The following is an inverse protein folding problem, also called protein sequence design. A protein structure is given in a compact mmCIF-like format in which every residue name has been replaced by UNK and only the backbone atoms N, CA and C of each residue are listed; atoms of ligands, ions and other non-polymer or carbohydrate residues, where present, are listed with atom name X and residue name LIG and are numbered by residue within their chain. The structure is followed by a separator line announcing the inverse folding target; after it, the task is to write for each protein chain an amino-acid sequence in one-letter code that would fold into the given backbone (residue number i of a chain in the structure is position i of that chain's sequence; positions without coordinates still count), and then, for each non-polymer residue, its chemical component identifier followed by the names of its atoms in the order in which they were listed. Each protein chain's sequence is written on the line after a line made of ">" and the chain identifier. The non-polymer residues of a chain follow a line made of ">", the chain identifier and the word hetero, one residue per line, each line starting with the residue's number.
data_IF_229171265240
#
_entry.id   IF_229171265240
#
_cell.length_a   1.000
_cell.length_b   1.000
_cell.length_c   1.000
_cell.angle_alpha   90.00
_cell.angle_beta   90.00
_cell.angle_gamma   90.00
#
_symmetry.space_group_name_H-M   'P 1'
#
loop_
_entity.id
_entity.type
_entity.pdbx_description
1 polymer ?
#
# COMPACT_ATOMS: atom_id res chain seq x y z
N UNK A 1 -17.52 -10.74 11.77
CA UNK A 1 -16.48 -9.71 10.68
C UNK A 1 -16.87 -8.73 9.69
N UNK A 2 -15.91 -7.90 8.69
CA UNK A 2 -16.03 -7.24 8.36
C UNK A 2 -17.08 -7.55 6.93
N UNK A 3 -18.18 -7.23 6.45
CA UNK A 3 -18.50 -7.84 4.68
C UNK A 3 -17.57 -7.04 3.85
N UNK A 4 -16.67 -7.13 2.96
CA UNK A 4 -15.57 -6.57 2.29
C UNK A 4 -15.82 -6.84 0.58
N UNK A 5 -15.52 -5.85 -0.06
CA UNK A 5 -15.36 -6.71 -1.56
C UNK A 5 -14.16 -7.09 -1.74
N UNK A 6 -13.56 -8.31 -2.33
CA UNK A 6 -12.64 -8.56 -2.72
C UNK A 6 -11.83 -7.64 -3.28
N UNK A 7 -11.70 -6.79 -4.33
CA UNK A 7 -11.43 -5.60 -4.58
C UNK A 7 -11.78 -4.29 -3.46
N UNK A 8 -10.95 -3.37 -3.02
CA UNK A 8 -10.91 -2.56 -2.23
C UNK A 8 -10.13 -1.92 -3.02
N UNK A 9 -10.26 -0.29 -2.63
CA UNK A 9 -10.19 1.19 -3.13
C UNK A 9 -8.52 1.34 -2.17
N UNK A 10 -7.36 1.16 -2.88
CA UNK A 10 -6.16 1.68 -2.50
C UNK A 10 -5.80 3.32 -2.41
N UNK A 11 -5.86 3.94 -1.03
CA UNK A 11 -6.15 5.73 -1.30
C UNK A 11 -5.02 6.26 -1.75
N UNK A 12 -3.36 5.75 -1.92
CA UNK A 12 -2.37 6.75 -2.08
C UNK A 12 -2.28 7.49 -3.18
N UNK A 13 -2.65 6.79 -4.31
CA UNK A 13 -2.90 7.70 -5.73
C UNK A 13 -3.54 8.75 -5.66
N UNK A 14 -4.92 8.80 -5.07
CA UNK A 14 -6.02 10.20 -5.06
C UNK A 14 -5.27 11.44 -4.57
N UNK A 15 -4.18 11.13 -3.66
CA UNK A 15 -3.60 12.26 -3.83
C UNK A 15 -3.22 13.45 -4.49
N UNK A 16 -3.24 12.83 -5.61
CA UNK A 16 -2.45 13.30 -7.23
C UNK A 16 -3.53 14.39 -7.89
N UNK A 17 -4.94 13.93 -7.49
CA UNK A 17 -5.80 14.33 -7.83
C UNK A 17 -6.72 15.97 -7.22
N UNK A 18 -7.12 16.26 -8.05
CA UNK A 18 -8.16 17.54 -7.13
C UNK A 18 -9.38 16.98 -6.42
N UNK A 19 -9.48 17.43 -5.26
CA UNK A 19 -10.83 17.64 -5.08
C UNK A 19 -12.10 16.65 -5.75
N UNK A 20 -12.34 17.73 -6.46
CA UNK A 20 -14.02 17.38 -7.08
C UNK A 20 -13.27 15.68 -8.48
N UNK A 21 -12.18 15.56 -8.83
CA UNK A 21 -11.97 14.35 -9.20
C UNK A 21 -12.02 12.81 -8.47
N UNK A 22 -10.93 13.21 -7.50
CA UNK A 22 -11.36 12.25 -6.34
C UNK A 22 -12.93 11.88 -5.76
N UNK A 23 -13.56 12.93 -5.64
CA UNK A 23 -15.16 12.73 -5.16
C UNK A 23 -15.63 12.20 -6.27
N UNK A 24 -15.62 12.24 -7.48
CA UNK A 24 -16.50 11.64 -8.84
C UNK A 24 -15.88 10.33 -8.75
N UNK A 25 -14.30 9.72 -8.76
CA UNK A 25 -13.65 8.62 -8.57
C UNK A 25 -14.19 7.79 -7.21
N UNK A 26 -14.24 8.11 -6.30
CA UNK A 26 -15.21 7.38 -5.03
C UNK A 26 -16.22 6.89 -5.23
N UNK A 27 -16.98 8.39 -5.96
CA UNK A 27 -18.29 7.65 -6.42
C UNK A 27 -18.25 6.56 -7.06
N UNK A 28 -17.90 6.55 -8.55
CA UNK A 28 -17.82 5.30 -9.48
C UNK A 28 -16.89 3.76 -8.94
N UNK A 29 -16.05 4.62 -7.85
CA UNK A 29 -15.78 3.11 -7.65
C UNK A 29 -16.71 2.59 -6.41
N UNK A 30 -18.05 2.74 -5.67
CA UNK A 30 -18.97 2.91 -5.26
C UNK A 30 -19.80 2.19 -5.91
N UNK A 31 -20.28 2.97 -7.23
CA UNK A 31 -21.16 1.93 -7.83
C UNK A 31 -21.24 1.08 -8.54
N UNK A 32 -19.71 0.46 -8.58
CA UNK A 32 -19.07 -0.12 -9.37
C UNK A 32 -19.18 -1.65 -8.11
N UNK A 33 -19.59 -1.39 -6.83
CA UNK A 33 -19.51 -2.81 -5.66
C UNK A 33 -17.87 -2.54 -4.91
N UNK A 34 -17.32 -1.33 -4.79
CA UNK A 34 -16.34 -1.18 -4.12
C UNK A 34 -17.08 -1.12 -3.24
N UNK A 35 -16.61 -1.34 -1.61
CA UNK A 35 -16.79 -1.22 -0.18
C UNK A 35 -15.91 -1.08 0.58
N UNK A 36 -14.44 -1.34 0.52
CA UNK A 36 -13.67 -1.22 1.28
C UNK A 36 -12.18 -0.35 0.75
N UNK A 37 -12.26 1.19 1.41
CA UNK A 37 -11.36 2.12 1.26
C UNK A 37 -10.43 1.98 2.25
N UNK A 38 -9.27 2.37 1.81
CA UNK A 38 -7.94 2.03 2.60
C UNK A 38 -6.82 3.72 2.37
N UNK A 39 -7.01 3.86 3.43
CA UNK A 39 -6.16 5.27 3.50
C UNK A 39 -4.91 5.30 4.54
N UNK A 40 -4.27 6.56 4.95
CA UNK A 40 -3.59 6.36 5.50
C UNK A 40 -3.21 8.19 6.18
N UNK A 41 -2.83 8.27 7.56
CA UNK A 41 -2.16 9.59 8.07
C UNK A 41 -1.31 10.70 7.25
N UNK A 42 -0.26 9.24 6.42
CA UNK A 42 1.02 10.12 5.72
C UNK A 42 0.38 9.86 4.06
N UNK A 43 -0.35 9.57 3.81
CA UNK A 43 -1.00 9.73 2.54
C UNK A 43 -1.37 11.28 2.33
N UNK A 44 -0.64 12.41 2.61
CA UNK A 44 -1.33 14.01 2.44
C UNK A 44 -2.47 13.88 2.71
N UNK A 45 -3.74 14.26 1.93
CA UNK A 45 -4.93 14.61 1.93
C UNK A 45 -5.79 13.61 1.57
N UNK A 46 -5.44 12.30 1.26
CA UNK A 46 -6.13 11.21 1.10
C UNK A 46 -7.62 11.35 2.07
N UNK A 47 -6.92 11.09 3.28
CA UNK A 47 -7.97 10.99 4.21
C UNK A 47 -9.16 11.98 4.44
N UNK A 48 -8.57 13.20 3.57
CA UNK A 48 -9.79 14.26 3.67
C UNK A 48 -10.76 14.23 2.28
N UNK A 49 -10.10 13.32 0.94
CA UNK A 49 -10.56 13.08 -0.10
C UNK A 49 -11.81 12.07 0.30
N UNK A 50 -10.53 11.50 0.97
CA UNK A 50 -12.01 9.98 1.41
C UNK A 50 -13.47 10.45 1.93
N UNK A 51 -12.92 10.86 3.17
CA UNK A 51 -14.12 12.06 3.87
C UNK A 51 -15.28 12.58 3.25
N UNK A 52 -14.06 13.46 2.17
CA UNK A 52 -15.67 14.54 1.42
C UNK A 52 -16.02 13.35 0.18
N UNK A 53 -15.35 12.40 -0.57
CA UNK A 53 -16.57 11.83 -1.49
C UNK A 53 -17.16 10.60 -1.30
N UNK A 54 -16.70 10.21 0.39
CA UNK A 54 -17.57 8.95 0.69
C UNK A 54 -18.80 9.26 1.10
N UNK A 55 -18.99 10.85 2.16
CA UNK A 55 -19.83 11.25 2.58
C UNK A 55 -20.91 10.44 2.78
N UNK A 56 -21.85 10.86 1.75
CA UNK A 56 -23.02 10.77 1.35
C UNK A 56 -23.70 9.00 1.26
N UNK A 57 -22.33 8.38 1.28
CA UNK A 57 -22.20 6.44 0.69
C UNK A 57 -21.77 6.04 2.43
N UNK A 58 -21.30 6.76 3.48
CA UNK A 58 -20.50 6.05 3.86
C UNK A 58 -20.91 4.85 4.95
N UNK A 59 -22.42 4.53 4.92
CA UNK A 59 -22.94 3.11 5.57
C UNK A 59 -22.69 2.20 4.54
N UNK A 60 -21.99 2.60 3.46
CA UNK A 60 -22.45 1.58 2.22
C UNK A 60 -20.36 0.89 2.18
N UNK A 61 -19.98 1.74 3.09
CA UNK A 61 -17.76 1.91 2.82
C UNK A 61 -17.79 1.30 4.10
N UNK A 62 -17.15 0.67 4.27
CA UNK A 62 -16.06 0.28 5.32
C UNK A 62 -14.44 1.15 5.03
N UNK A 63 -14.88 2.10 6.04
CA UNK A 63 -13.24 2.77 5.93
C UNK A 63 -12.40 2.49 7.04
N UNK A 64 -11.14 2.10 6.14
CA UNK A 64 -9.99 1.71 6.87
C UNK A 64 -8.36 2.94 6.75
N UNK A 65 -8.13 3.16 7.76
CA UNK A 65 -6.97 4.35 7.98
C UNK A 65 -5.70 4.09 8.83
N UNK A 66 -4.72 4.37 8.82
CA UNK A 66 -3.25 4.02 9.72
C UNK A 66 -2.77 4.97 10.08
N UNK A 67 -2.12 4.84 10.70
CA UNK A 67 -1.11 5.78 11.44
C UNK A 67 0.51 5.19 12.15
N UNK A 68 1.47 5.58 11.91
CA UNK A 68 2.70 5.56 12.40
C UNK A 68 2.76 5.61 14.00
N UNK A 69 1.67 5.52 14.76
CA UNK A 69 1.55 5.20 16.53
C UNK A 69 2.59 4.16 16.93
N UNK A 70 3.40 4.44 17.81
CA UNK A 70 4.05 3.89 18.97
C UNK A 70 3.98 4.13 19.81
N UNK A 71 2.56 4.68 20.80
CA UNK A 71 2.42 4.93 21.80
C UNK A 71 0.71 5.05 22.20
N UNK A 72 0.41 5.16 23.24
CA UNK A 72 -1.03 5.04 23.34
C UNK A 72 -1.43 6.64 23.52
N UNK A 73 -0.95 7.09 23.99
CA UNK A 73 -1.17 8.89 23.74
C UNK A 73 -1.39 8.98 21.89
N UNK A 74 0.01 8.79 21.29
CA UNK A 74 -0.01 8.65 19.91
C UNK A 74 -1.29 8.51 19.08
N UNK A 75 -1.70 6.97 19.25
CA UNK A 75 -2.93 6.23 18.34
C UNK A 75 -4.10 7.35 19.27
N UNK A 76 -4.52 7.58 20.33
CA UNK A 76 -5.23 8.27 20.53
C UNK A 76 -5.64 9.53 19.83
N UNK A 77 -4.66 9.94 19.88
CA UNK A 77 -4.64 11.99 18.98
C UNK A 77 -4.85 11.97 17.59
N UNK A 78 -4.18 10.59 16.83
CA UNK A 78 -4.19 9.95 16.04
C UNK A 78 -5.34 9.76 15.06
N UNK A 79 -6.08 9.09 16.11
CA UNK A 79 -7.29 8.66 15.76
C UNK A 79 -8.29 9.58 15.79
N UNK A 80 -8.22 10.64 16.15
CA UNK A 80 -8.98 12.18 16.54
C UNK A 80 -9.42 13.33 15.35
N UNK A 81 -7.33 13.19 15.20
CA UNK A 81 -7.47 13.27 13.27
C UNK A 81 -7.66 12.64 12.24
N UNK A 82 -7.82 11.35 12.05
CA UNK A 82 -8.45 10.43 11.65
C UNK A 82 -10.05 10.70 11.11
N UNK A 83 -10.55 10.58 12.37
CA UNK A 83 -12.68 10.97 12.42
C UNK A 83 -12.29 12.27 11.78
N UNK A 84 -11.36 13.49 12.59
CA UNK A 84 -12.27 14.81 11.47
C UNK A 84 -11.99 14.94 10.09
N UNK A 85 -10.60 14.62 9.40
CA UNK A 85 -10.62 14.08 8.40
C UNK A 85 -11.33 13.04 7.52
N UNK A 86 -11.40 12.14 7.62
CA UNK A 86 -12.58 11.22 7.15
C UNK A 86 -14.16 11.51 7.30
N UNK A 87 -14.09 12.75 8.29
CA UNK A 87 -15.64 13.29 8.61
C UNK A 87 -16.91 12.13 8.87
N UNK A 88 -16.06 11.54 10.14
CA UNK A 88 -16.82 9.84 10.08
C UNK A 88 -17.40 10.23 11.95
N UNK A 89 -17.78 9.58 12.18
CA UNK A 89 -17.90 9.56 14.17
C UNK A 89 -17.34 7.99 14.27
N UNK A 90 -17.13 7.19 13.38
CA UNK A 90 -16.49 6.27 13.37
C UNK A 90 -15.47 5.51 12.75
N UNK A 91 -14.63 4.95 12.75
CA UNK A 91 -13.45 4.00 11.69
C UNK A 91 -13.91 2.82 11.64
N UNK A 92 -14.35 2.13 10.60
CA UNK A 92 -14.12 0.48 10.52
C UNK A 92 -13.02 0.07 10.79
N UNK A 93 -12.01 0.10 10.19
CA UNK A 93 -10.40 -0.48 10.71
C UNK A 93 -9.50 0.71 10.61
N UNK A 94 -9.35 0.66 11.87
CA UNK A 94 -7.43 1.33 12.33
C UNK A 94 -6.28 0.56 12.33
N UNK A 95 -5.46 0.80 12.03
CA UNK A 95 -4.01 -0.24 11.57
C UNK A 95 -2.87 0.69 12.38
N UNK A 96 -2.08 -0.29 12.94
CA UNK A 96 -0.63 0.35 13.18
C UNK A 96 0.05 0.29 12.08
N UNK A 97 0.70 1.65 11.55
CA UNK A 97 1.44 1.92 10.26
C UNK A 97 2.83 1.13 10.57
N UNK A 98 3.13 0.85 9.37
CA UNK A 98 4.80 0.29 8.89
C UNK A 98 5.53 -0.26 10.10
N UNK A 99 4.92 -1.21 11.09
CA UNK A 99 5.93 -1.75 11.66
C UNK A 99 6.87 -2.49 11.47
N UNK A 100 8.11 -1.83 10.92
CA UNK A 100 9.89 -2.74 9.89
C UNK A 100 10.33 -3.37 11.43
N UNK A 101 10.32 -3.16 12.43
CA UNK A 101 11.58 -3.89 13.25
C UNK A 101 11.32 -4.36 14.52
N UNK A 102 11.97 -5.09 14.69
CA UNK A 102 11.38 -5.95 15.81
C UNK A 102 11.14 -4.57 17.01
N UNK A 103 12.08 -3.96 17.69
CA UNK A 103 11.83 -3.38 18.82
C UNK A 103 10.57 -2.10 18.28
N UNK A 104 10.41 -1.64 17.45
CA UNK A 104 9.09 -1.03 16.82
C UNK A 104 7.83 -2.02 17.27
N UNK A 105 8.10 -3.33 16.70
CA UNK A 105 6.91 -4.27 17.08
C UNK A 105 6.95 -4.47 19.08
N UNK A 106 8.04 -5.15 19.24
CA UNK A 106 7.79 -4.41 21.08
C UNK A 106 7.31 -3.35 22.05
N UNK A 107 7.58 -2.08 21.19
CA UNK A 107 7.27 -0.99 21.45
C UNK A 107 5.91 -1.27 21.68
N UNK A 108 4.95 -1.19 20.57
CA UNK A 108 3.65 -1.56 19.83
C UNK A 108 2.76 -2.18 21.18
N UNK A 109 3.00 -3.59 21.00
CA UNK A 109 2.70 -4.19 22.08
C UNK A 109 2.91 -4.10 23.73
N UNK A 110 4.22 -3.65 24.25
CA UNK A 110 4.54 -3.28 25.29
C UNK A 110 3.04 -2.59 26.16
N UNK A 111 2.86 -2.52 27.34
CA UNK A 111 2.35 -1.65 28.26
C UNK A 111 2.92 -0.42 27.63
N UNK A 112 1.73 0.64 27.73
CA UNK A 112 1.97 1.99 26.82
C UNK A 112 1.66 2.09 25.45
N UNK A 113 1.52 0.74 24.84
CA UNK A 113 1.86 0.97 23.52
C UNK A 113 1.09 1.24 22.73
N UNK A 114 1.31 1.34 21.28
CA UNK A 114 0.02 1.68 20.33
C UNK A 114 -1.07 0.85 20.28
N UNK A 115 -0.69 -0.55 20.78
CA UNK A 115 -1.78 -1.20 20.60
C UNK A 115 -2.94 -1.58 21.67
N UNK A 116 -2.46 -0.51 23.05
CA UNK A 116 -2.95 -0.74 24.31
C UNK A 116 -4.03 0.87 23.98
N UNK A 117 -3.40 1.76 23.26
CA UNK A 117 -4.32 2.75 22.98
C UNK A 117 -5.22 2.79 21.84
N UNK A 118 -5.07 1.91 20.74
CA UNK A 118 -6.08 1.41 20.11
C UNK A 118 -7.24 0.35 20.90
N UNK A 119 -6.78 -0.12 21.59
CA UNK A 119 -8.28 -1.24 22.45
C UNK A 119 -8.64 -0.04 23.45
N UNK A 120 -8.32 0.98 24.13
CA UNK A 120 -9.01 2.07 24.60
C UNK A 120 -10.00 3.03 23.38
N UNK A 121 -9.68 3.38 21.80
CA UNK A 121 -10.31 3.57 21.39
C UNK A 121 -11.53 2.91 20.77
N UNK A 122 -11.53 1.92 20.90
CA UNK A 122 -11.90 0.41 20.10
C UNK A 122 -13.72 0.66 21.08
N UNK A 123 -12.66 0.45 22.62
CA UNK A 123 -13.86 0.48 23.62
C UNK A 123 -14.91 2.12 23.66
N UNK A 124 -14.46 3.41 23.09
CA UNK A 124 -15.00 4.40 23.07
C UNK A 124 -15.99 4.37 22.18
N UNK A 125 -15.76 3.29 21.18
CA UNK A 125 -16.12 3.55 19.93
C UNK A 125 -15.90 3.90 18.57
N UNK A 126 -14.94 4.89 18.86
CA UNK A 126 -13.87 5.87 17.81
C UNK A 126 -13.54 5.03 16.96
N UNK A 127 -13.21 3.67 17.28
CA UNK A 127 -12.68 2.36 15.67
C UNK A 127 -13.66 1.74 16.30
N UNK A 128 -13.78 0.37 15.20
CA UNK A 128 -14.61 -0.48 15.40
C UNK A 128 -14.04 -2.07 15.30
N UNK A 129 -12.15 -1.72 13.94
CA UNK A 129 -11.42 -2.80 14.44
C UNK A 129 -10.22 -2.44 14.01
N UNK A 130 -9.39 -3.63 14.92
CA UNK A 130 -7.63 -3.22 14.89
C UNK A 130 -7.14 -4.51 14.29
N UNK A 131 -5.56 -3.73 13.23
CA UNK A 131 -5.33 -4.11 12.49
C UNK A 131 -3.55 -3.41 12.82
N UNK A 132 -2.62 -4.41 11.96
CA UNK A 132 -1.46 -4.15 11.44
C UNK A 132 -0.71 -4.02 9.96
N UNK A 133 0.06 -3.47 9.75
CA UNK A 133 0.81 -3.17 8.44
C UNK A 133 2.37 -3.01 8.58
N UNK A 134 2.82 -3.94 7.96
CA UNK A 134 4.55 -3.78 7.46
C UNK A 134 4.81 -4.52 6.16
N UNK A 135 5.96 -5.02 5.66
CA UNK A 135 6.56 -5.31 4.46
C UNK A 135 7.39 -6.70 5.02
N UNK A 136 7.57 -6.48 6.44
CA UNK A 136 8.33 -7.74 6.72
C UNK A 136 7.57 -9.16 7.20
N UNK A 137 7.48 -9.98 6.63
CA UNK A 137 6.33 -10.85 7.00
C UNK A 137 6.73 -11.89 8.05
N UNK A 138 7.93 -11.99 8.38
CA UNK A 138 8.15 -12.63 9.72
C UNK A 138 7.84 -11.74 10.54
N UNK A 139 8.16 -10.57 10.68
CA UNK A 139 7.53 -9.09 11.89
C UNK A 139 6.11 -9.49 12.02
N UNK A 140 5.15 -9.43 11.09
CA UNK A 140 3.64 -9.94 11.19
C UNK A 140 3.60 -11.27 11.57
N UNK A 141 4.08 -11.97 11.24
CA UNK A 141 4.00 -13.35 11.15
C UNK A 141 3.90 -13.37 13.18
N UNK A 142 5.05 -12.98 14.07
CA UNK A 142 5.26 -12.92 15.27
C UNK A 142 4.03 -12.28 15.83
N UNK A 143 3.65 -10.71 15.42
CA UNK A 143 2.81 -9.97 16.06
C UNK A 143 1.61 -10.78 15.98
N UNK A 144 1.00 -11.15 15.09
CA UNK A 144 -0.29 -12.15 15.33
C UNK A 144 0.00 -13.07 16.12
N UNK A 145 0.70 -13.96 16.34
CA UNK A 145 1.72 -14.65 17.49
C UNK A 145 1.20 -14.11 18.89
N UNK A 146 1.87 -13.12 19.03
CA UNK A 146 2.07 -12.30 20.31
C UNK A 146 0.46 -11.83 21.16
N UNK A 147 -0.83 -11.35 20.06
CA UNK A 147 -1.83 -10.54 20.15
C UNK A 147 -2.91 -11.04 19.24
N UNK A 148 -3.85 -11.66 20.00
CA UNK A 148 -5.54 -11.85 19.65
C UNK A 148 -6.22 -10.68 19.14
N UNK A 149 -5.72 -9.11 19.76
CA UNK A 149 -6.53 -7.90 19.43
C UNK A 149 -5.76 -7.50 18.06
N UNK A 150 -5.09 -7.68 17.59
CA UNK A 150 -5.09 -7.67 16.02
C UNK A 150 -6.15 -8.68 15.00
N UNK A 151 -6.96 -8.05 14.36
CA UNK A 151 -8.11 -8.46 13.78
C UNK A 151 -7.80 -8.50 12.03
N UNK A 152 -6.67 -7.71 11.95
CA UNK A 152 -6.39 -7.73 10.01
C UNK A 152 -4.79 -7.77 10.60
N UNK A 153 -4.21 -7.96 9.23
CA UNK A 153 -3.21 -8.26 8.48
C UNK A 153 -2.91 -7.60 7.16
N UNK A 154 -1.59 -6.27 7.43
CA UNK A 154 -1.89 -5.67 5.69
C UNK A 154 -0.25 -5.56 5.63
N UNK A 155 -0.27 -6.10 4.01
CA UNK A 155 1.21 -6.72 3.71
C UNK A 155 1.26 -6.30 2.48
N UNK A 156 2.55 -6.68 1.71
CA UNK A 156 2.73 -6.58 0.59
C UNK A 156 2.67 -7.84 -0.33
N UNK A 157 1.91 -8.53 -1.15
CA UNK A 157 1.98 -9.90 -1.83
C UNK A 157 0.99 -9.56 -3.04
N UNK A 158 2.26 -10.17 -3.66
CA UNK A 158 2.01 -10.55 -5.32
C UNK A 158 2.83 -11.96 -5.95
N UNK A 159 2.72 -11.46 -7.30
CA UNK A 159 3.62 -12.82 -7.82
C UNK A 159 5.15 -12.90 -7.59
N UNK A 160 5.60 -11.64 -7.66
CA UNK A 160 7.52 -11.56 -7.50
C UNK A 160 7.79 -11.44 -6.13
N UNK A 161 6.82 -11.00 -4.99
CA UNK A 161 6.87 -11.25 -3.49
C UNK A 161 6.45 -12.29 -3.10
N UNK A 162 6.00 -13.79 -3.78
CA UNK A 162 5.68 -15.09 -3.44
C UNK A 162 6.43 -15.85 -2.57
N UNK A 163 6.85 -15.13 -1.45
CA UNK A 163 7.95 -15.61 -0.43
C UNK A 163 7.51 -16.80 0.43
N UNK A 164 8.29 -17.59 1.02
CA UNK A 164 7.99 -18.46 1.96
C UNK A 164 7.51 -17.73 3.20
N UNK A 165 8.00 -16.80 3.63
CA UNK A 165 7.39 -16.14 4.51
C UNK A 165 5.93 -15.28 4.41
N UNK A 166 5.64 -14.86 3.45
CA UNK A 166 4.44 -14.00 3.08
C UNK A 166 3.25 -15.50 2.84
N UNK A 167 3.77 -16.32 2.56
CA UNK A 167 2.90 -18.08 3.05
C UNK A 167 3.07 -18.23 4.03
N UNK A 168 3.52 -18.08 5.09
CA UNK A 168 3.35 -18.84 6.20
C UNK A 168 2.51 -17.48 6.92
N UNK A 169 2.99 -16.34 6.93
CA UNK A 169 1.92 -15.21 7.43
C UNK A 169 0.17 -15.40 6.69
N UNK A 170 0.02 -15.72 5.24
CA UNK A 170 -1.10 -16.32 4.98
C UNK A 170 -2.15 -17.46 5.79
N UNK A 171 -0.88 -18.44 5.87
CA UNK A 171 -1.41 -19.48 7.05
C UNK A 171 -1.75 -19.45 8.28
N UNK A 172 -1.07 -18.35 8.96
CA UNK A 172 -1.22 -18.06 10.36
C UNK A 172 -2.35 -17.38 10.89
N UNK A 173 -2.46 -16.09 9.85
CA UNK A 173 -3.94 -15.14 9.77
C UNK A 173 -5.16 -16.00 9.94
N UNK A 174 -4.97 -17.58 8.44
CA UNK A 174 -6.30 -17.98 8.39
C UNK A 174 -6.52 -19.24 9.43
N UNK A 175 -5.54 -19.34 10.29
CA UNK A 175 -5.71 -20.40 11.64
C UNK A 175 -6.32 -19.29 12.73
N UNK A 176 -5.75 -17.94 12.57
CA UNK A 176 -6.45 -17.17 14.02
C UNK A 176 -7.30 -16.25 13.59
N UNK A 177 -8.00 -16.88 12.33
CA UNK A 177 -9.18 -16.05 11.86
C UNK A 177 -9.07 -14.55 11.58
N UNK A 178 -7.73 -13.84 11.40
CA UNK A 178 -7.56 -12.88 11.12
C UNK A 178 -7.61 -12.47 9.73
N UNK A 179 -8.21 -11.43 9.05
CA UNK A 179 -8.36 -10.84 8.04
C UNK A 179 -7.37 -10.08 6.96
N UNK A 180 -6.66 -10.57 6.03
CA UNK A 180 -5.68 -10.17 5.38
C UNK A 180 -6.07 -9.12 4.38
N UNK A 181 -5.06 -8.20 4.22
CA UNK A 181 -5.39 -6.92 3.04
C UNK A 181 -4.18 -6.92 2.36
N UNK A 182 -3.72 -6.88 0.75
CA UNK A 182 -3.20 -7.36 0.27
C UNK A 182 -2.79 -5.57 -0.24
N UNK A 183 -1.65 -5.36 -0.40
CA UNK A 183 -1.25 -3.77 -0.97
C UNK A 183 -0.30 -4.69 -1.90
N UNK A 184 0.13 -3.58 -2.74
CA UNK A 184 1.02 -3.29 -3.52
C UNK A 184 1.11 -4.73 -4.65
N UNK A 185 -0.63 -4.84 -4.57
CA UNK A 185 -1.11 -6.33 -5.85
C UNK A 185 0.12 -6.21 -7.46
N UNK A 186 0.07 -5.35 -7.85
CA UNK A 186 0.95 -4.52 -8.77
C UNK A 186 2.22 -4.39 -8.80
N UNK A 187 2.62 -4.70 -7.68
CA UNK A 187 4.66 -4.22 -7.69
C UNK A 187 4.75 -2.62 -7.10
N UNK A 188 3.71 -1.70 -7.19
CA UNK A 188 3.42 -0.26 -7.56
C UNK A 188 3.48 -0.18 -8.71
N UNK A 189 2.21 -1.17 -9.59
CA UNK A 189 2.27 -0.62 -10.76
C UNK A 189 3.21 -1.27 -11.77
N UNK A 190 4.45 -1.93 -11.94
CA UNK A 190 5.58 -2.15 -12.68
C UNK A 190 4.53 -3.26 -13.17
N UNK A 191 4.28 -4.00 -12.42
CA UNK A 191 3.45 -6.00 -13.43
C UNK A 191 3.12 -5.36 -14.83
N UNK A 192 2.99 -5.68 -15.97
CA UNK A 192 2.40 -5.40 -17.20
C UNK A 192 1.06 -6.06 -17.08
N UNK A 193 1.08 -7.20 -16.40
CA UNK A 193 -0.28 -8.35 -17.18
C UNK A 193 -1.60 -7.45 -15.56
N UNK A 194 -2.16 -6.54 -15.39
CA UNK A 194 -2.86 -6.09 -13.97
C UNK A 194 -3.75 -6.88 -13.82
N UNK A 195 -4.84 -7.56 -14.96
CA UNK A 195 -5.98 -8.67 -14.27
C UNK A 195 -5.18 -9.87 -14.43
N UNK A 196 -4.65 -9.90 -14.86
CA UNK A 196 -3.81 -11.39 -14.64
C UNK A 196 -3.21 -11.97 -13.38
N UNK A 197 -2.54 -11.22 -12.87
CA UNK A 197 -1.70 -10.52 -11.34
C UNK A 197 -2.96 -10.41 -10.20
N UNK A 198 -3.50 -9.47 -10.42
CA UNK A 198 -4.78 -9.70 -9.37
C UNK A 198 -5.51 -11.26 -9.45
N UNK A 199 -6.33 -11.55 -10.30
CA UNK A 199 -6.65 -12.95 -10.78
C UNK A 199 -5.82 -13.84 -9.59
N UNK A 200 -4.44 -14.14 -9.99
CA UNK A 200 -3.53 -14.54 -9.18
C UNK A 200 -3.84 -14.86 -7.74
N UNK A 201 -3.59 -13.42 -7.36
CA UNK A 201 -3.93 -13.24 -5.66
C UNK A 201 -5.00 -13.66 -5.42
N UNK A 202 -5.91 -13.36 -5.64
CA UNK A 202 -7.07 -13.56 -5.33
C UNK A 202 -7.41 -15.22 -5.04
N UNK A 203 -7.11 -16.00 -5.43
CA UNK A 203 -6.75 -17.60 -5.61
C UNK A 203 -5.56 -18.09 -4.69
N UNK A 204 -5.09 -17.22 -4.10
CA UNK A 204 -4.22 -17.22 -2.75
C UNK A 204 -5.00 -17.40 -1.31
N UNK A 205 -5.75 -17.31 -1.24
CA UNK A 205 -6.87 -17.39 -0.54
C UNK A 205 -6.85 -15.83 0.65
N UNK A 206 -6.47 -15.06 -0.10
CA UNK A 206 -6.86 -13.63 0.58
C UNK A 206 -8.11 -13.12 0.58
N UNK A 207 -8.34 -12.36 1.54
CA UNK A 207 -9.64 -11.23 1.90
C UNK A 207 -10.20 -10.65 1.16
N UNK A 208 -9.16 -9.41 0.79
CA UNK A 208 -9.05 -8.03 0.25
C UNK A 208 -7.79 -7.81 -0.83
N UNK A 209 -7.69 -7.13 -1.47
CA UNK A 209 -6.80 -6.61 -2.45
C UNK A 209 -6.87 -5.48 -2.62
N UNK A 210 -6.17 -4.45 -2.33
CA UNK A 210 -6.17 -2.78 -2.82
C UNK A 210 -5.23 -2.07 -3.34
N UNK A 211 -5.86 -2.16 -5.13
CA UNK A 211 -5.00 -1.57 -5.59
C UNK A 211 -5.50 0.09 -5.85
N UNK A 212 -4.35 0.88 -6.01
CA UNK A 212 -4.31 2.25 -6.31
C UNK A 212 -4.84 2.27 -7.71
N UNK A 213 -5.92 3.13 -8.07
CA UNK A 213 -7.12 3.30 -8.97
C UNK A 213 -6.95 5.02 -8.91
N UNK A 214 -6.84 5.30 -10.38
CA UNK A 214 -7.01 6.86 -10.39
C UNK A 214 -7.52 7.28 -11.88
N UNK A 215 -8.30 5.85 -12.44
CA UNK A 215 -8.77 5.83 -14.23
C UNK A 215 -10.77 4.76 -13.64
N UNK A 216 -11.37 5.68 -14.23
CA UNK A 216 -12.71 4.73 -14.75
C UNK A 216 -12.18 3.49 -14.79
N UNK A 217 -11.48 3.02 -15.98
CA UNK A 217 -10.96 2.14 -16.62
C UNK A 217 -10.34 1.17 -15.52
N UNK A 218 -9.40 1.79 -14.65
CA UNK A 218 -9.08 0.84 -13.41
C UNK A 218 -9.68 0.27 -12.61
N UNK A 219 -10.94 1.04 -12.50
CA UNK A 219 -12.47 0.59 -11.67
C UNK A 219 -12.83 -0.35 -11.97
N UNK A 220 -12.94 -0.13 -13.26
CA UNK A 220 -13.83 -1.06 -13.75
C UNK A 220 -13.43 -2.34 -13.87
N UNK A 221 -12.17 -2.71 -14.80
CA UNK A 221 -11.56 -4.04 -15.02
C UNK A 221 -11.09 -4.47 -13.18
N UNK A 222 -10.81 -3.68 -12.14
CA UNK A 222 -10.26 -4.50 -10.88
C UNK A 222 -11.90 -4.58 -10.38
N UNK A 223 -13.06 -3.93 -9.95
CA UNK A 223 -14.13 -4.23 -9.62
C UNK A 223 -14.72 -5.71 -10.53
N UNK A 224 -14.45 -5.96 -11.87
CA UNK A 224 -15.70 -7.22 -12.46
C UNK A 224 -14.76 -8.04 -12.12
N UNK A 225 -13.82 -8.20 -11.51
CA UNK A 225 -12.72 -9.36 -10.89
C UNK A 225 -13.17 -9.84 -10.17
N UNK A 226 -14.11 -9.50 -9.35
CA UNK A 226 -15.36 -9.68 -8.08
C UNK A 226 -15.99 -10.94 -8.27
N UNK A 227 -17.03 -10.15 -9.57
CA UNK A 227 -18.03 -11.26 -9.89
C UNK A 227 -17.80 -12.03 -10.57
N UNK A 228 -16.55 -12.61 -11.09
CA UNK A 228 -15.99 -13.44 -12.30
C UNK A 228 -14.98 -14.06 -12.06
N UNK A 229 -14.39 -14.22 -10.41
CA UNK A 229 -13.31 -14.89 -10.39
C UNK A 229 -13.20 -16.40 -11.09
N UNK A 230 -12.45 -16.51 -11.96
CA UNK A 230 -11.93 -17.72 -12.58
C UNK A 230 -10.31 -18.20 -12.54
N UNK A 231 -10.15 -19.41 -12.23
CA UNK A 231 -8.70 -19.29 -12.03
C UNK A 231 -8.16 -19.27 -13.46
N UNK A 232 -6.79 -18.97 -13.43
CA UNK A 232 -5.70 -19.10 -14.75
C UNK A 232 -5.41 -19.87 -15.18
N UNK A 233 -5.76 -20.34 -16.30
CA UNK A 233 -4.85 -21.31 -17.46
C UNK A 233 -3.83 -21.52 -17.11
N UNK A 234 -3.08 -22.66 -17.47
CA UNK A 234 -1.73 -22.88 -17.39
C UNK A 234 -1.00 -21.91 -18.67
N UNK A 235 -1.77 -21.56 -19.29
CA UNK A 235 -1.22 -20.89 -20.51
C UNK A 235 -0.77 -18.86 -19.88
N UNK A 236 -2.10 -18.57 -19.26
CA UNK A 236 -2.22 -17.45 -18.82
C UNK A 236 -1.10 -17.22 -17.09
N UNK A 237 -0.94 -18.49 -16.65
CA UNK A 237 0.16 -18.36 -15.76
C UNK A 237 1.60 -18.65 -16.15
N UNK A 238 1.97 -19.09 -17.57
CA UNK A 238 3.11 -19.38 -18.02
C UNK A 238 3.12 -17.75 -18.55
N UNK A 239 2.28 -17.20 -18.99
CA UNK A 239 2.49 -15.98 -19.69
C UNK A 239 2.79 -14.84 -18.48
N UNK A 240 2.17 -15.07 -17.51
CA UNK A 240 2.24 -13.86 -16.53
C UNK A 240 3.59 -14.42 -16.06
N UNK A 241 3.97 -15.41 -15.42
CA UNK A 241 5.25 -15.77 -15.07
C UNK A 241 6.75 -15.21 -16.08
N UNK A 242 6.39 -15.09 -17.35
CA UNK A 242 7.58 -14.95 -18.23
C UNK A 242 7.33 -13.68 -18.07
N UNK A 243 6.56 -12.41 -18.20
CA UNK A 243 6.57 -11.11 -18.04
C UNK A 243 6.86 -10.68 -16.28
N UNK A 244 6.99 -11.01 -15.52
CA UNK A 244 7.42 -11.03 -14.30
C UNK A 244 8.90 -11.30 -14.05
N UNK A 245 9.55 -12.54 -14.44
CA UNK A 245 10.54 -13.09 -14.66
C UNK A 245 12.12 -12.17 -14.53
N UNK A 246 11.88 -11.06 -15.66
CA UNK A 246 12.66 -9.72 -15.66
C UNK A 246 12.50 -8.85 -14.23
N UNK A 247 11.86 -8.94 -14.10
CA UNK A 247 11.70 -8.13 -12.37
C UNK A 247 12.23 -9.32 -11.11
N UNK A 248 12.60 -9.82 -11.15
CA UNK A 248 12.90 -11.04 -9.80
C UNK A 248 14.12 -10.11 -9.58
N UNK A 249 14.28 -9.32 -10.06
CA UNK A 249 16.10 -8.70 -9.32
C UNK A 249 15.59 -7.16 -8.52
N UNK A 250 16.79 -6.45 -7.90
CA UNK A 250 16.05 -5.47 -7.22
C UNK A 250 15.03 -4.38 -7.96
N UNK A 251 14.23 -4.03 -7.39
CA UNK A 251 13.50 -2.75 -8.24
C UNK A 251 12.66 -1.94 -7.49
N UNK A 252 12.54 -0.41 -7.30
CA UNK A 252 11.94 0.08 -6.83
C UNK A 252 10.38 0.06 -6.04
N UNK A 253 9.72 -0.63 -5.46
CA UNK A 253 8.12 -0.87 -4.84
C UNK A 253 7.59 0.46 -4.96
N UNK A 254 8.33 1.96 -4.91
CA UNK A 254 7.53 3.06 -4.72
C UNK A 254 6.88 3.49 -3.45
N UNK A 255 7.20 2.49 -2.32
CA UNK A 255 6.64 3.00 -0.94
C UNK A 255 7.37 4.09 -0.50
N UNK A 256 8.11 4.91 -0.86
CA UNK A 256 7.90 6.47 -0.62
C UNK A 256 8.85 6.85 0.72
N UNK A 257 9.16 5.38 1.63
CA UNK A 257 10.29 5.21 2.84
C UNK A 257 11.31 5.90 3.01
N UNK A 258 11.85 6.14 2.14
CA UNK A 258 13.01 6.84 2.07
C UNK A 258 13.41 8.37 1.33
N UNK A 259 12.04 8.71 1.17
CA UNK A 259 11.42 10.01 1.63
C UNK A 259 10.99 10.59 3.08
N UNK A 260 11.28 11.57 3.59
CA UNK A 260 12.52 12.87 2.71
C UNK A 260 13.54 12.41 2.46
N UNK A 261 14.18 13.10 1.43
CA UNK A 261 15.89 12.67 1.35
C UNK A 261 16.22 13.75 1.18
N UNK A 262 17.45 14.12 2.18
CA UNK A 262 18.04 15.21 2.86
C UNK A 262 18.73 16.13 1.74
N UNK A 263 18.92 15.81 0.90
CA UNK A 263 19.46 16.37 -0.74
C UNK A 263 17.78 16.74 -1.33
N UNK A 264 16.70 16.65 -1.10
CA UNK A 264 15.77 16.92 -1.65
C UNK A 264 16.00 16.02 -2.84
N UNK A 265 16.07 15.12 -3.21
CA UNK A 265 15.90 14.20 -4.51
C UNK A 265 14.97 13.31 -4.40
N UNK A 266 14.01 13.62 -5.71
CA UNK A 266 12.73 13.20 -5.44
C UNK A 266 12.75 11.37 -5.99
N UNK A 267 13.63 10.62 -4.95
CA UNK A 267 14.05 9.22 -4.80
C UNK A 267 13.47 8.01 -6.12
N UNK A 268 12.27 7.76 -5.15
CA UNK A 268 11.23 7.40 -5.94
C UNK A 268 10.79 7.80 -7.47
N UNK A 269 10.70 8.64 -7.50
CA UNK A 269 10.06 9.59 -9.32
C UNK A 269 11.62 9.10 -10.09
N UNK A 270 12.90 9.17 -9.85
CA UNK A 270 13.77 8.83 -9.96
C UNK A 270 13.76 7.35 -10.43
N UNK A 271 13.11 6.81 -9.86
CA UNK A 271 13.77 5.00 -10.11
C UNK A 271 12.04 4.63 -10.89
N UNK A 272 11.07 5.63 -10.78
CA UNK A 272 10.06 5.55 -11.92
C UNK A 272 10.13 5.98 -12.91
N UNK A 273 11.11 6.86 -13.63
CA UNK A 273 11.49 7.27 -14.53
C UNK A 273 12.45 6.80 -15.36
N UNK A 274 13.15 6.19 -14.71
CA UNK A 274 14.31 4.85 -15.10
C UNK A 274 14.04 3.97 -15.12
N UNK A 275 12.75 3.46 -14.66
CA UNK A 275 12.17 1.84 -15.39
C UNK A 275 11.55 2.04 -16.49
N UNK A 276 10.58 3.50 -16.70
CA UNK A 276 9.90 3.82 -17.85
C UNK A 276 10.79 4.05 -19.05
N UNK A 277 11.70 4.74 -18.86
CA UNK A 277 12.98 4.89 -20.25
C UNK A 277 13.26 3.98 -20.85
N UNK A 278 12.83 2.72 -20.47
CA UNK A 278 13.21 1.29 -21.66
C UNK A 278 11.94 1.32 -22.51
N UNK A 279 10.77 2.00 -22.19
CA UNK A 279 9.59 2.02 -23.26
C UNK A 279 9.67 3.02 -23.96
N UNK A 280 10.38 2.54 -25.23
CA UNK A 280 10.11 3.70 -26.41
C UNK A 280 9.01 4.43 -26.72
N UNK A 281 7.44 4.07 -25.96
CA UNK A 281 6.97 5.09 -26.34
C UNK A 281 6.69 6.49 -25.42
N UNK A 282 7.41 6.33 -24.47
CA UNK A 282 7.58 7.40 -23.41
C UNK A 282 9.06 7.75 -22.86
N UNK A 283 10.35 7.01 -24.05
CA UNK A 283 11.31 7.65 -23.33
C UNK A 283 12.02 9.22 -23.50
N UNK A 284 10.99 9.66 -24.69
CA UNK A 284 11.72 11.19 -24.54
C UNK A 284 10.98 11.51 -23.26
N UNK A 285 9.87 11.78 -23.01
CA UNK A 285 8.58 12.21 -22.01
C UNK A 285 9.24 11.95 -20.67
N UNK A 286 10.61 10.49 -20.01
CA UNK A 286 10.55 10.15 -19.32
C UNK A 286 11.98 10.87 -18.97
N UNK A 287 12.84 11.35 -20.15
CA UNK A 287 13.90 12.48 -19.88
C UNK A 287 14.02 13.47 -20.27
N UNK A 288 12.79 13.80 -20.81
CA UNK A 288 12.83 15.68 -20.49
C UNK A 288 11.93 15.81 -19.06
N UNK A 289 11.57 15.15 -18.10
CA UNK A 289 10.91 15.03 -16.96
C UNK A 289 12.18 15.06 -15.95
N UNK A 290 13.02 14.09 -16.15
CA UNK A 290 14.05 14.13 -15.13
C UNK A 290 14.97 15.16 -15.65
N UNK A 291 15.58 16.07 -16.85
CA UNK A 291 15.96 17.46 -16.93
C UNK A 291 15.40 18.51 -16.50
N UNK A 292 14.34 18.65 -16.36
CA UNK A 292 13.16 19.18 -15.36
C UNK A 292 13.46 19.36 -14.11
N UNK A 293 14.44 18.32 -13.23
CA UNK A 293 14.06 18.20 -11.60
C UNK A 293 15.07 19.50 -11.36
N UNK A 294 14.65 20.16 -10.23
CA UNK A 294 15.09 20.63 -9.20
C UNK A 294 16.84 20.00 -8.85
N UNK A 295 16.54 18.99 -8.13
CA UNK A 295 17.43 18.06 -7.76
C UNK A 295 17.33 16.79 -7.96
N UNK A 296 18.66 16.09 -8.61
CA UNK A 296 18.67 14.65 -9.94
C UNK A 296 19.53 13.78 -9.18
N UNK A 297 19.73 12.79 -9.99
CA UNK A 297 20.89 11.52 -8.78
C UNK A 297 22.29 12.61 -8.65
N UNK A 298 23.00 13.35 -9.42
CA UNK A 298 23.94 13.67 -9.31
C UNK A 298 24.23 14.73 -7.63
N UNK A 299 23.26 15.00 -7.24
CA UNK A 299 23.03 15.78 -5.86
C UNK A 299 23.23 14.53 -4.93
N UNK A 300 23.35 13.22 -5.06
CA UNK A 300 23.58 12.56 -3.67
C UNK A 300 24.87 12.56 -3.29
N UNK A 301 24.74 12.95 -1.78
CA UNK A 301 26.02 12.80 -0.86
C UNK A 301 26.68 11.54 0.00
N UNK A 302 25.31 9.97 -1.12
CA UNK A 302 25.74 9.22 -0.77
C UNK A 302 25.96 8.74 0.54
N UNK A 303 25.13 9.60 1.85
CA UNK A 303 24.71 9.57 3.14
C UNK A 303 24.18 8.02 4.27
N UNK A 304 23.51 7.60 2.58
CA UNK A 304 23.16 5.95 3.11
C UNK A 304 21.53 5.78 4.05
N UNK A 305 20.77 7.49 3.97
CA UNK A 305 19.64 7.15 5.08
C UNK A 305 18.25 6.49 4.22
N UNK A 306 18.03 6.67 2.75
CA UNK A 306 17.47 6.40 2.10
C UNK A 306 17.37 4.78 2.05
N UNK A 307 18.76 4.02 2.38
CA UNK A 307 18.84 2.52 2.27
C UNK A 307 18.67 1.63 3.52
N UNK A 308 18.68 2.53 4.95
CA UNK A 308 18.07 2.07 5.81
C UNK A 308 16.54 2.72 6.03
N UNK A 309 16.54 3.31 5.26
CA UNK A 309 14.80 3.35 5.49
C UNK A 309 14.10 2.30 4.54
N UNK A 310 14.51 1.82 3.66
CA UNK A 310 13.66 1.04 2.82
C UNK A 310 13.46 -0.17 3.51
N UNK A 311 12.67 -0.64 3.22
CA UNK A 311 11.91 -2.41 3.74
C UNK A 311 12.30 -3.42 3.28
N UNK A 312 13.18 -3.07 2.06
CA UNK A 312 13.27 -4.01 0.74
C UNK A 312 14.92 -4.13 0.75
N UNK A 313 15.33 -3.41 1.65
CA UNK A 313 17.32 -3.70 1.47
C UNK A 313 18.05 -3.34 0.07
N UNK A 314 17.38 -2.41 -0.49
CA UNK A 314 17.51 -1.71 -1.80
C UNK A 314 18.95 -1.48 -2.01
N UNK A 315 19.63 -1.25 -2.81
CA UNK A 315 20.51 -0.80 -2.80
C UNK A 315 20.57 0.39 -3.47
N UNK A 316 19.70 1.64 -2.74
CA UNK A 316 18.95 3.32 -3.87
C UNK A 316 20.42 4.01 -4.34
N UNK A 317 21.39 4.06 -3.90
CA UNK A 317 22.94 4.75 -4.37
C UNK A 317 23.04 4.41 -5.46
N UNK A 318 23.33 3.15 -5.75
CA UNK A 318 24.02 2.34 -6.85
C UNK A 318 22.91 2.88 -7.85
N UNK A 319 21.40 2.18 -7.55
CA UNK A 319 20.07 2.49 -8.56
C UNK A 319 19.93 3.54 -9.21
N UNK A 320 20.54 4.69 -8.43
CA UNK A 320 20.32 6.17 -8.76
C UNK A 320 21.39 6.30 -9.55
N UNK A 321 22.66 5.88 -9.54
CA UNK A 321 24.12 6.08 -10.53
C UNK A 321 23.27 5.46 -11.69
N UNK A 322 22.78 4.40 -11.59
CA UNK A 322 22.06 3.38 -13.14
C UNK A 322 21.17 4.01 -13.35
N UNK A 323 19.86 4.69 -12.69
CA UNK A 323 18.73 5.44 -13.77
C UNK A 323 19.17 6.77 -14.04
N UNK A 324 20.33 7.19 -13.72
CA UNK A 324 20.85 8.75 -13.76
C UNK A 324 21.49 8.12 -15.27
N UNK A 325 22.17 7.28 -15.22
CA UNK A 325 23.05 7.02 -16.65
C UNK A 325 21.85 6.82 -17.91
N UNK A 326 20.94 5.92 -17.33
CA UNK A 326 19.90 5.58 -18.64
C UNK A 326 19.10 6.79 -19.16
N UNK A 327 18.73 7.83 -18.28
CA UNK A 327 17.68 8.57 -18.38
C UNK A 327 18.49 10.21 -18.90
N UNK A 328 20.56 9.82 -18.91
CA UNK A 328 21.15 10.75 -19.64
C UNK A 328 21.30 10.16 -20.98
N UNK A 329 21.52 8.55 -21.22
CA UNK A 329 22.53 8.46 -22.49
C UNK A 329 21.01 8.56 -23.81
N UNK A 330 21.96 8.64 -24.31
CA UNK A 330 21.09 9.11 -25.86
C UNK A 330 19.71 7.75 -26.73
#
# INVERSE_FOLDING_TARGET
>A
GLQVSVIGFGGIPIRKLSMREAKNLLAEAVGAGINFFDTAQGYGDSERKMGEGLKEKRKECILATKSPCRTAGEAASHVRKALARLKTDSIDLYQIHHVSKAPELERVLSPGGALEGLIRQKKEGNIKHIGITGHNADLLYNALEQSEELETVQFPFNIIEDGKNERALLKIAKKLGVGTIIMKPLAGGVIPEPELCLRWILQQGVDVIIPGMILSTEIKMNSSLGDKLRPLSPQELSRLKAKVKPMEQDFCRRCLYCEPCPEGIPIYFIQELGDKVKISAVKDMCKEMYASLEKNAEDCTECGECEEKCPYELPIREMLKEKHRLLLES
#
